data_IF_778905895289
#
_entry.id   IF_778905895289
#
_cell.length_a   1.000
_cell.length_b   1.000
_cell.length_c   1.000
_cell.angle_alpha   90.00
_cell.angle_beta   90.00
_cell.angle_gamma   90.00
#
_symmetry.space_group_name_H-M   'P 1'
#
loop_
_entity.id
_entity.type
_entity.pdbx_description
1 polymer ?
#
# COMPACT_ATOMS: atom_id res chain seq x y z
N UNK A 1 18.72 -9.87 0.65
CA UNK A 1 17.65 -9.77 -0.03
C UNK A 1 17.32 -8.41 -0.33
N UNK A 2 15.97 -8.26 -1.79
CA UNK A 2 15.53 -6.79 -1.39
C UNK A 2 14.24 -7.19 -1.44
N UNK A 3 13.64 -5.73 -0.64
CA UNK A 3 12.37 -5.81 -0.21
C UNK A 3 11.43 -4.81 -0.94
N UNK A 4 10.68 -5.16 -1.88
CA UNK A 4 10.31 -3.84 -2.85
C UNK A 4 8.85 -3.57 -2.22
N UNK A 5 8.19 -2.44 -1.93
CA UNK A 5 7.00 -1.99 -1.42
C UNK A 5 6.11 -1.28 -2.75
N UNK A 6 4.76 -2.09 -2.55
CA UNK A 6 3.39 -1.82 -3.46
C UNK A 6 3.02 -0.07 -3.17
N UNK A 7 3.79 0.55 -2.30
CA UNK A 7 3.09 2.08 -1.33
C UNK A 7 2.03 2.15 -2.26
N UNK A 8 0.67 2.70 -1.56
CA UNK A 8 -0.26 3.57 -2.12
C UNK A 8 -1.53 2.54 -3.17
N UNK A 9 -1.12 1.50 -3.26
CA UNK A 9 -1.50 0.39 -4.47
C UNK A 9 -0.98 0.65 -5.88
N UNK A 10 0.25 1.46 -6.13
CA UNK A 10 1.16 1.05 -6.72
C UNK A 10 2.29 0.23 -7.17
N UNK A 11 1.94 -0.65 -7.70
CA UNK A 11 3.12 -1.65 -8.18
C UNK A 11 4.59 -0.85 -8.36
N UNK A 12 5.71 -1.80 -7.66
CA UNK A 12 6.98 -1.11 -7.86
C UNK A 12 7.59 -1.90 -9.56
N UNK A 13 8.69 -1.28 -9.89
CA UNK A 13 9.12 -1.58 -11.21
C UNK A 13 10.08 -2.79 -11.02
N UNK A 14 9.20 -3.98 -10.82
CA UNK A 14 9.67 -5.53 -10.43
C UNK A 14 10.53 -6.32 -11.41
N UNK A 15 10.56 -5.98 -12.67
CA UNK A 15 11.77 -6.90 -13.66
C UNK A 15 13.14 -6.39 -13.35
N UNK A 16 13.35 -4.65 -13.32
CA UNK A 16 14.56 -4.40 -12.50
C UNK A 16 15.02 -4.59 -11.72
N UNK A 17 14.36 -4.52 -10.69
CA UNK A 17 14.55 -5.51 -8.92
C UNK A 17 14.88 -6.59 -9.12
N UNK A 18 14.03 -7.82 -9.68
CA UNK A 18 14.25 -9.29 -10.08
C UNK A 18 15.94 -9.08 -10.61
N UNK A 19 16.08 -8.66 -11.63
CA UNK A 19 17.58 -8.47 -12.26
C UNK A 19 18.26 -7.86 -11.45
N UNK A 20 18.59 -7.14 -10.74
CA UNK A 20 19.47 -6.50 -9.60
C UNK A 20 19.77 -8.06 -8.64
N UNK A 21 18.56 -8.41 -8.36
CA UNK A 21 18.46 -9.89 -7.27
C UNK A 21 19.29 -10.72 -7.85
N UNK A 22 18.65 -11.41 -9.13
CA UNK A 22 19.63 -12.52 -9.70
C UNK A 22 21.21 -12.20 -9.84
N UNK A 23 21.16 -11.13 -10.38
CA UNK A 23 22.84 -10.53 -10.60
C UNK A 23 23.45 -10.73 -9.11
N UNK A 24 23.07 -10.46 -8.17
CA UNK A 24 23.47 -10.60 -6.70
C UNK A 24 23.50 -12.00 -5.79
N UNK A 25 22.58 -12.81 -6.09
CA UNK A 25 21.84 -13.77 -5.48
C UNK A 25 21.07 -13.68 -4.33
N UNK A 26 20.26 -12.81 -4.50
CA UNK A 26 19.46 -12.40 -3.54
C UNK A 26 18.05 -12.74 -3.74
N UNK A 27 16.90 -12.79 -2.78
CA UNK A 27 15.90 -13.00 -2.33
C UNK A 27 15.25 -11.66 -2.81
N UNK A 28 14.27 -11.61 -3.17
CA UNK A 28 13.40 -10.61 -3.64
C UNK A 28 11.64 -10.86 -3.02
N UNK A 29 11.64 -9.75 -2.05
CA UNK A 29 10.48 -10.07 -1.11
C UNK A 29 9.19 -8.76 -1.91
N UNK A 30 8.28 -9.03 -2.13
CA UNK A 30 7.07 -7.99 -2.65
C UNK A 30 6.16 -8.02 -0.55
N UNK A 31 6.42 -6.80 -0.66
CA UNK A 31 5.14 -6.12 0.14
C UNK A 31 4.28 -5.51 -0.57
N UNK A 32 3.35 -6.03 -0.75
CA UNK A 32 1.78 -5.88 -1.57
C UNK A 32 0.87 -5.77 -0.64
N UNK A 33 0.73 -5.54 1.16
CA UNK A 33 -0.04 -4.85 2.07
C UNK A 33 -1.07 -3.82 1.01
N UNK A 34 -0.72 -3.05 0.43
CA UNK A 34 -1.38 -1.79 -0.13
C UNK A 34 -1.97 -1.99 -1.63
N UNK A 35 -1.80 -3.12 -2.25
CA UNK A 35 -1.76 -3.66 -3.71
C UNK A 35 -2.44 -4.73 -4.31
N UNK A 36 -3.69 -5.04 -3.36
CA UNK A 36 -4.77 -6.26 -3.88
C UNK A 36 -5.01 -5.75 -4.62
N UNK A 37 -5.12 -6.77 -5.86
CA UNK A 37 -5.51 -7.03 -7.15
C UNK A 37 -4.73 -5.58 -8.33
N UNK A 38 -4.11 -5.02 -7.84
CA UNK A 38 -2.39 -4.70 -8.55
C UNK A 38 -2.34 -5.51 -10.16
N UNK A 39 -1.66 -4.98 -10.70
CA UNK A 39 -1.15 -5.44 -11.85
C UNK A 39 0.46 -5.15 -11.66
N UNK A 40 1.29 -5.86 -12.29
CA UNK A 40 2.68 -4.87 -13.03
C UNK A 40 3.14 -6.05 -14.25
N UNK A 41 2.96 -5.72 -15.48
CA UNK A 41 3.16 -5.88 -16.81
C UNK A 41 2.22 -7.45 -16.84
N UNK A 42 1.32 -6.89 -16.70
CA UNK A 42 -0.18 -7.82 -17.75
C UNK A 42 -0.56 -8.56 -16.48
N UNK A 43 0.44 -8.64 -15.21
CA UNK A 43 0.52 -9.96 -13.97
C UNK A 43 0.51 -9.69 -12.60
N UNK A 44 -0.86 -10.57 -11.85
CA UNK A 44 -0.99 -9.68 -10.57
C UNK A 44 0.32 -9.61 -9.69
N UNK A 45 0.49 -8.77 -9.16
CA UNK A 45 1.45 -8.70 -7.68
C UNK A 45 2.13 -9.80 -7.46
N UNK A 46 3.16 -9.92 -7.22
CA UNK A 46 3.97 -11.09 -6.46
C UNK A 46 4.59 -11.87 -7.48
N UNK A 47 4.14 -12.15 -8.65
CA UNK A 47 4.90 -13.17 -9.43
C UNK A 47 6.45 -12.73 -9.86
N UNK A 48 6.86 -11.81 -9.71
CA UNK A 48 8.74 -11.45 -9.81
C UNK A 48 9.03 -11.56 -8.83
N UNK A 49 8.79 -12.11 -7.41
CA UNK A 49 8.84 -12.08 -6.05
C UNK A 49 9.59 -13.24 -5.84
N UNK A 50 10.20 -13.57 -4.53
CA UNK A 50 10.33 -15.04 -4.43
C UNK A 50 9.09 -15.36 -3.20
N UNK A 51 8.85 -13.99 -2.94
CA UNK A 51 6.80 -14.43 -1.88
C UNK A 51 6.70 -12.41 -2.03
N UNK A 52 5.15 -12.71 -1.97
CA UNK A 52 4.44 -11.36 -1.80
C UNK A 52 3.78 -11.54 -0.21
N UNK A 53 4.09 -10.72 0.47
CA UNK A 53 3.35 -10.06 2.08
C UNK A 53 2.03 -9.33 1.64
N UNK A 54 1.00 -9.63 2.57
CA UNK A 54 -0.18 -9.04 1.97
C UNK A 54 -1.01 -8.86 3.20
N UNK A 55 -1.49 -7.80 3.38
CA UNK A 55 -2.41 -7.28 5.13
C UNK A 55 -4.06 -7.34 4.69
N UNK A 56 -4.39 -7.94 5.46
CA UNK A 56 -6.06 -7.65 5.86
C UNK A 56 -6.65 -6.94 6.35
N UNK A 57 -5.90 -5.94 7.37
CA UNK A 57 -6.11 -4.72 8.14
C UNK A 57 -7.45 -4.13 7.57
N UNK A 58 -8.06 -3.57 8.60
CA UNK A 58 -9.22 -2.87 8.44
C UNK A 58 -9.47 -1.91 7.03
N UNK A 59 -8.62 -1.14 7.50
CA UNK A 59 -8.23 -0.04 5.75
C UNK A 59 -8.39 -0.68 4.38
N UNK A 60 -7.53 -1.80 4.56
CA UNK A 60 -6.77 -2.41 2.87
C UNK A 60 -7.85 -2.07 2.01
N UNK A 61 -8.01 -2.50 0.55
CA UNK A 61 -8.57 -3.01 -0.36
C UNK A 61 -9.68 -3.94 0.04
N UNK A 62 -9.20 -4.96 0.55
CA UNK A 62 -10.01 -5.86 1.17
C UNK A 62 -9.72 -6.26 2.80
N UNK A 63 -10.31 -6.58 3.52
CA UNK A 63 -10.27 -6.64 4.74
C UNK A 63 -10.47 -7.95 5.50
N UNK A 64 -9.97 -8.98 7.13
CA UNK A 64 -10.74 -9.52 7.39
C UNK A 64 -10.72 -9.18 9.14
N UNK A 65 -10.69 -7.90 9.18
CA UNK A 65 -10.42 -6.99 10.48
C UNK A 65 -9.20 -6.93 10.65
N UNK A 66 -8.32 -8.15 10.87
CA UNK A 66 -6.78 -8.37 11.28
C UNK A 66 -6.25 -9.33 10.42
N UNK A 67 -5.16 -9.57 10.13
CA UNK A 67 -4.54 -10.87 9.28
C UNK A 67 -3.68 -10.45 7.90
N UNK A 68 -3.10 -11.24 7.85
CA UNK A 68 -2.29 -11.32 6.32
C UNK A 68 -2.08 -12.44 6.42
N UNK A 69 -1.38 -12.38 4.90
CA UNK A 69 -1.05 -13.76 3.88
C UNK A 69 0.88 -13.70 3.19
N UNK A 70 1.08 -14.78 3.04
CA UNK A 70 2.35 -14.77 2.34
C UNK A 70 1.84 -15.92 0.81
N UNK A 71 2.37 -15.56 -0.10
CA UNK A 71 1.83 -16.04 -1.17
C UNK A 71 3.23 -16.16 -1.82
N UNK A 72 3.74 -17.55 -2.47
CA UNK A 72 4.94 -17.93 -2.69
C UNK A 72 3.79 -19.31 -4.05
N UNK A 73 5.61 -19.35 -5.27
CA UNK A 73 5.40 -20.62 -5.76
C UNK A 73 6.22 -21.73 -5.85
N UNK A 74 7.47 -21.54 -4.36
CA UNK A 74 8.29 -22.08 -4.05
C UNK A 74 7.25 -23.03 -2.98
N UNK A 75 7.47 -24.75 -3.40
CA UNK A 75 7.04 -25.32 -2.53
C UNK A 75 7.35 -25.51 -0.73
N UNK A 76 8.98 -25.63 -1.33
CA UNK A 76 9.83 -25.54 0.06
C UNK A 76 9.09 -24.68 1.02
N UNK A 77 9.58 -23.35 0.51
CA UNK A 77 9.38 -22.09 0.93
C UNK A 77 8.22 -22.05 1.45
N UNK A 78 6.48 -22.45 1.05
CA UNK A 78 5.76 -22.63 1.77
C UNK A 78 5.61 -23.67 3.01
N UNK A 79 6.07 -24.38 2.24
CA UNK A 79 6.26 -25.59 4.01
C UNK A 79 6.81 -25.33 5.24
N UNK A 80 7.92 -24.57 4.94
CA UNK A 80 8.96 -23.65 5.57
C UNK A 80 7.42 -22.28 6.30
N UNK A 81 7.34 -21.53 5.75
CA UNK A 81 6.18 -20.65 6.36
C UNK A 81 5.08 -21.17 6.97
N UNK A 82 5.02 -22.37 6.29
CA UNK A 82 3.68 -23.33 7.65
C UNK A 82 3.90 -23.62 8.53
N UNK A 83 5.28 -23.81 8.69
CA UNK A 83 5.74 -24.70 9.98
C UNK A 83 5.70 -23.24 10.65
N UNK A 84 6.73 -21.93 10.44
CA UNK A 84 6.79 -20.80 11.44
C UNK A 84 5.98 -19.91 11.91
N UNK A 85 4.67 -19.89 10.64
CA UNK A 85 3.56 -20.00 11.28
C UNK A 85 2.84 -20.85 12.25
N UNK A 86 3.29 -21.75 12.26
CA UNK A 86 2.30 -22.34 13.68
C UNK A 86 3.15 -23.29 14.62
N UNK A 87 4.26 -22.22 15.17
CA UNK A 87 5.10 -22.99 16.47
C UNK A 87 6.31 -23.64 15.97
N UNK A 88 6.62 -24.19 14.24
CA UNK A 88 7.34 -25.18 14.41
C UNK A 88 6.94 -26.41 13.93
N UNK A 89 5.94 -26.71 14.30
CA UNK A 89 5.14 -27.75 14.52
C UNK A 89 4.81 -28.60 13.50
N UNK A 90 5.60 -30.12 13.01
CA UNK A 90 5.16 -30.64 12.01
C UNK A 90 4.74 -32.31 12.59
N UNK A 91 4.53 -32.36 13.55
CA UNK A 91 3.54 -32.96 14.18
C UNK A 91 3.17 -32.69 15.81
N UNK A 92 1.54 -33.10 15.55
CA UNK A 92 0.95 -32.87 17.18
C UNK A 92 1.81 -32.28 18.47
N UNK A 93 2.51 -31.05 19.32
CA UNK A 93 3.22 -31.38 19.65
C UNK A 93 4.96 -31.23 19.92
N UNK A 94 5.03 -31.43 18.56
CA UNK A 94 6.74 -31.41 18.18
C UNK A 94 7.10 -30.60 17.30
N UNK A 95 7.76 -30.21 17.49
CA UNK A 95 8.66 -29.06 16.40
C UNK A 95 9.46 -28.95 16.32
N UNK A 96 9.96 -28.83 14.74
CA UNK A 96 11.48 -29.66 14.43
C UNK A 96 12.10 -28.21 14.12
N UNK A 97 11.18 -27.23 14.27
CA UNK A 97 11.92 -25.88 13.78
C UNK A 97 11.65 -24.44 15.05
N UNK A 98 12.49 -23.63 15.19
CA UNK A 98 11.82 -22.15 15.64
C UNK A 98 10.76 -21.77 14.51
N UNK A 99 9.59 -21.73 15.55
CA UNK A 99 8.08 -20.96 14.77
C UNK A 99 7.55 -20.23 16.37
N UNK A 100 6.62 -19.39 15.33
CA UNK A 100 5.13 -18.40 16.29
C UNK A 100 4.38 -18.72 16.35
N UNK A 101 3.26 -18.33 16.94
CA UNK A 101 1.83 -18.08 16.89
C UNK A 101 1.26 -17.35 15.87
N UNK A 102 1.11 -17.28 14.52
CA UNK A 102 1.02 -16.37 13.52
C UNK A 102 -0.46 -16.62 12.79
N UNK A 103 -0.88 -18.09 13.40
CA UNK A 103 -2.22 -18.31 12.62
C UNK A 103 -3.71 -17.66 12.71
N UNK A 104 -3.64 -17.11 11.32
CA UNK A 104 -5.29 -16.09 11.34
C UNK A 104 -5.70 -17.80 11.39
N UNK A 105 -7.33 -16.78 12.22
CA UNK A 105 -8.51 -17.63 13.04
C UNK A 105 -9.39 -17.91 11.91
N UNK A 106 -10.07 -18.65 11.82
CA UNK A 106 -11.37 -19.26 11.24
C UNK A 106 -12.38 -18.18 10.25
N UNK A 107 -12.59 -17.22 11.76
CA UNK A 107 -13.36 -16.26 11.02
C UNK A 107 -13.03 -15.37 10.44
N UNK A 108 -11.98 -14.48 10.84
CA UNK A 108 -11.32 -13.79 9.72
C UNK A 108 -11.21 -14.55 8.23
N UNK A 109 -10.83 -15.80 8.27
CA UNK A 109 -10.71 -16.42 6.97
C UNK A 109 -12.17 -16.00 6.51
N UNK A 110 -13.16 -16.55 7.11
CA UNK A 110 -14.37 -16.51 6.18
C UNK A 110 -14.98 -15.29 5.56
N UNK A 111 -14.77 -13.98 6.99
CA UNK A 111 -14.77 -12.61 6.59
C UNK A 111 -13.67 -12.22 4.35
N UNK A 112 -12.86 -12.72 5.13
CA UNK A 112 -11.27 -13.39 3.90
C UNK A 112 -12.39 -13.33 2.48
N UNK A 113 -12.99 -14.40 2.75
CA UNK A 113 -13.64 -15.37 1.69
C UNK A 113 -14.42 -14.33 0.96
N UNK A 114 -15.45 -13.84 1.50
CA UNK A 114 -16.61 -12.57 1.02
C UNK A 114 -15.87 -11.49 0.29
N UNK A 115 -14.67 -10.94 0.81
CA UNK A 115 -14.22 -9.99 0.38
C UNK A 115 -13.31 -9.73 -0.60
N UNK A 116 -12.64 -11.06 -1.02
CA UNK A 116 -12.15 -11.56 -1.82
C UNK A 116 -12.68 -11.24 -3.01
N UNK A 117 -14.41 -12.44 -2.95
CA UNK A 117 -15.30 -12.38 -3.80
C UNK A 117 -16.01 -10.74 -4.21
N UNK A 118 -15.96 -10.01 -3.55
CA UNK A 118 -16.00 -8.54 -3.75
C UNK A 118 -15.20 -7.66 -4.52
N UNK A 119 -13.89 -8.16 -3.75
CA UNK A 119 -12.60 -7.22 -4.42
C UNK A 119 -12.34 -6.64 -5.74
N UNK A 120 -12.90 -7.14 -7.12
CA UNK A 120 -13.04 -6.82 -7.97
C UNK A 120 -13.93 -5.30 -8.34
N UNK A 121 -14.99 -5.72 -7.85
CA UNK A 121 -16.20 -4.61 -7.83
C UNK A 121 -15.45 -2.92 -6.75
N UNK A 122 -14.83 -3.71 -5.78
CA UNK A 122 -14.02 -2.21 -5.03
C UNK A 122 -12.97 -1.69 -5.48
N UNK A 123 -12.48 -2.55 -6.31
CA UNK A 123 -11.47 -2.26 -7.54
C UNK A 123 -12.05 -0.91 -8.67
N UNK A 124 -12.81 -1.60 -8.71
CA UNK A 124 -13.68 -0.88 -10.23
C UNK A 124 -13.99 0.62 -9.46
N UNK A 125 -14.94 0.33 -7.78
CA UNK A 125 -15.19 1.60 -7.87
C UNK A 125 -14.06 2.34 -7.70
N UNK A 126 -13.14 2.33 -6.90
CA UNK A 126 -11.96 3.12 -6.48
C UNK A 126 -11.19 3.78 -7.43
N UNK A 127 -10.80 3.03 -8.89
CA UNK A 127 -10.99 3.46 -10.11
C UNK A 127 -11.79 4.91 -10.51
N UNK A 128 -12.96 4.25 -10.81
CA UNK A 128 -13.88 5.96 -11.03
C UNK A 128 -13.68 7.05 -10.40
N UNK A 129 -13.74 6.81 -8.67
CA UNK A 129 -13.27 7.75 -7.80
C UNK A 129 -11.96 8.40 -8.18
N UNK A 130 -11.26 7.87 -8.41
CA UNK A 130 -9.69 8.32 -8.45
C UNK A 130 -9.57 9.42 -10.11
N UNK A 131 -10.26 8.37 -10.88
CA UNK A 131 -10.32 8.78 -11.92
C UNK A 131 -11.03 10.23 -12.24
N UNK A 132 -12.74 10.47 -11.53
CA UNK A 132 -13.24 11.55 -11.57
C UNK A 132 -12.56 12.80 -10.60
N UNK A 133 -11.97 11.97 -9.62
CA UNK A 133 -10.65 13.09 -8.50
C UNK A 133 -9.73 13.50 -9.59
N UNK A 134 -8.94 13.09 -10.54
CA UNK A 134 -7.98 13.67 -11.53
C UNK A 134 -8.69 14.09 -12.25
N UNK A 135 -9.81 14.19 -13.01
CA UNK A 135 -10.41 14.75 -14.15
C UNK A 135 -10.56 16.29 -13.45
N UNK A 136 -10.64 16.59 -11.98
CA UNK A 136 -11.64 17.40 -11.48
C UNK A 136 -9.77 18.52 -10.90
N UNK A 137 -8.94 17.51 -10.22
CA UNK A 137 -7.69 18.53 -9.65
C UNK A 137 -6.45 18.62 -10.46
N UNK A 138 -6.65 18.13 -12.13
CA UNK A 138 -5.51 18.08 -12.92
C UNK A 138 -5.22 18.92 -13.35
N UNK A 139 -6.13 20.27 -13.42
CA UNK A 139 -5.63 21.80 -13.68
C UNK A 139 -5.22 22.47 -12.31
N UNK A 140 -4.89 22.04 -11.05
CA UNK A 140 -4.18 22.85 -9.88
C UNK A 140 -2.77 22.73 -10.26
N UNK A 141 -1.80 23.64 -10.75
CA UNK A 141 -0.81 23.56 -11.24
C UNK A 141 -0.04 23.58 -10.15
N UNK A 142 -0.28 23.61 -8.56
CA UNK A 142 0.21 23.41 -7.09
C UNK A 142 -0.12 21.59 -6.90
N UNK A 143 -0.78 21.34 -7.43
CA UNK A 143 -0.75 19.79 -7.11
C UNK A 143 0.15 18.95 -8.41
N UNK A 144 1.12 17.86 -7.94
CA UNK A 144 1.22 16.56 -8.67
C UNK A 144 0.79 15.45 -8.31
N UNK A 145 -0.59 14.65 -9.30
CA UNK A 145 -1.11 14.13 -9.10
C UNK A 145 -1.00 12.61 -9.14
N UNK A 146 -1.11 11.05 -8.25
CA UNK A 146 -1.06 10.44 -8.66
C UNK A 146 -1.26 9.57 -10.18
N UNK A 147 -0.14 9.03 -10.44
CA UNK A 147 -0.29 8.68 -12.21
C UNK A 147 -0.10 6.86 -12.26
N UNK A 148 -1.01 6.36 -12.96
CA UNK A 148 -0.29 4.95 -13.71
C UNK A 148 1.36 4.92 -14.29
N UNK A 149 2.03 3.87 -13.84
CA UNK A 149 3.39 4.19 -15.32
C UNK A 149 3.36 3.42 -15.91
N UNK A 150 3.85 3.25 -17.02
CA UNK A 150 3.63 1.93 -18.18
C UNK A 150 3.95 0.74 -17.30
N UNK A 151 2.92 -0.42 -17.98
CA UNK A 151 2.46 -1.33 -17.66
C UNK A 151 2.17 -1.80 -15.95
N UNK A 152 2.18 -0.51 -14.92
CA UNK A 152 1.15 -0.55 -13.77
C UNK A 152 0.05 -0.12 -13.76
N UNK A 153 -1.26 -1.25 -13.14
CA UNK A 153 -2.44 -1.05 -12.99
C UNK A 153 -2.20 -0.81 -11.30
N UNK A 154 -2.83 0.09 -10.82
CA UNK A 154 -2.89 0.69 -9.40
C UNK A 154 -4.23 0.14 -9.34
N UNK A 155 -4.06 -0.45 -7.45
CA UNK A 155 -5.27 -1.09 -7.08
C UNK A 155 -5.93 0.29 -6.14
N UNK A 156 -5.40 1.59 -6.07
CA UNK A 156 -5.91 2.88 -5.57
C UNK A 156 -6.66 2.59 -4.02
N UNK A 157 -5.81 1.98 -3.25
CA UNK A 157 -5.51 1.71 -1.79
C UNK A 157 -5.49 3.16 -0.81
N UNK A 158 -5.06 3.75 -1.94
CA UNK A 158 -4.97 5.52 -1.21
C UNK A 158 -4.81 6.34 -2.61
N UNK A 159 -5.26 7.57 -2.66
CA UNK A 159 -5.37 8.54 -3.95
C UNK A 159 -4.43 9.53 -3.20
N UNK A 160 -2.53 9.57 -3.59
CA UNK A 160 -1.88 10.32 -2.82
C UNK A 160 -1.33 11.57 -3.66
N UNK A 161 -2.23 12.79 -3.30
CA UNK A 161 -1.44 13.71 -3.99
C UNK A 161 -0.39 14.62 -3.41
N UNK A 162 0.42 15.14 -3.74
CA UNK A 162 1.70 16.28 -3.50
C UNK A 162 1.53 17.41 -4.27
N UNK A 163 1.29 18.07 -2.46
CA UNK A 163 1.75 19.49 -3.23
C UNK A 163 3.14 20.15 -3.21
N UNK A 164 2.80 20.48 -4.80
CA UNK A 164 4.64 20.72 -4.76
C UNK A 164 5.29 22.32 -4.43
N UNK A 165 6.20 21.65 -3.39
CA UNK A 165 7.26 23.04 -3.23
C UNK A 165 6.20 23.48 -1.70
N UNK A 166 5.21 22.69 -1.35
CA UNK A 166 4.95 23.26 0.63
C UNK A 166 5.93 22.57 1.68
N UNK A 167 5.83 23.40 2.37
CA UNK A 167 6.53 23.01 3.50
C UNK A 167 5.81 22.00 4.20
N UNK A 168 6.14 20.95 5.40
CA UNK A 168 5.09 20.38 6.03
C UNK A 168 4.11 21.03 6.91
N UNK A 169 4.23 21.95 7.26
CA UNK A 169 3.33 23.23 7.92
C UNK A 169 2.36 23.37 6.75
N UNK A 170 2.36 23.79 5.69
CA UNK A 170 1.31 24.10 4.91
C UNK A 170 1.02 22.79 4.87
N UNK A 171 1.35 21.85 4.29
CA UNK A 171 0.36 20.37 3.79
C UNK A 171 -0.68 19.70 5.64
N UNK A 172 0.22 20.19 6.33
CA UNK A 172 -0.72 19.58 7.67
C UNK A 172 -1.94 20.83 8.14
N UNK A 173 -1.68 22.07 7.61
CA UNK A 173 -2.97 23.19 7.63
C UNK A 173 -3.88 22.99 6.80
N UNK A 174 -3.57 22.19 5.70
CA UNK A 174 -4.83 22.14 4.64
C UNK A 174 -4.89 20.55 4.94
N UNK A 175 -4.67 19.72 5.38
CA UNK A 175 -5.20 18.37 5.16
C UNK A 175 -5.76 18.48 7.27
N UNK A 176 -5.79 19.73 7.90
CA UNK A 176 -6.69 19.53 8.74
C UNK A 176 -7.91 20.40 8.62
N UNK A 177 -7.87 21.40 7.70
CA UNK A 177 -8.73 21.72 7.09
C UNK A 177 -9.53 21.18 6.16
N UNK A 178 -9.07 20.26 5.69
CA UNK A 178 -9.76 19.07 4.90
C UNK A 178 -10.92 18.01 5.77
N UNK A 179 -9.82 17.87 7.27
CA UNK A 179 -10.91 17.47 8.04
C UNK A 179 -11.85 17.55 8.83
N UNK A 180 -11.72 19.64 9.05
CA UNK A 180 -12.69 19.84 10.16
C UNK A 180 -13.83 20.30 8.94
N UNK A 181 -13.92 19.90 7.39
CA UNK A 181 -14.73 19.86 6.63
C UNK A 181 -15.42 18.50 6.50
N UNK A 182 -15.04 17.84 7.34
CA UNK A 182 -15.87 16.32 7.26
C UNK A 182 -15.21 15.05 6.10
N UNK A 183 -13.82 15.99 5.62
CA UNK A 183 -13.12 15.39 4.34
C UNK A 183 -12.26 13.74 5.42
N UNK A 184 -12.10 13.23 5.11
CA UNK A 184 -11.11 11.53 5.74
C UNK A 184 -9.48 11.81 4.89
N UNK A 185 -9.49 13.00 5.05
CA UNK A 185 -7.81 13.37 4.23
C UNK A 185 -6.78 12.70 5.26
N UNK A 186 -5.59 11.95 5.10
CA UNK A 186 -4.77 11.92 5.79
C UNK A 186 -2.93 11.79 5.62
N UNK A 187 -2.14 11.55 5.69
CA UNK A 187 -1.09 11.34 5.50
C UNK A 187 -0.35 9.98 5.81
N UNK A 188 -0.27 9.83 4.53
CA UNK A 188 0.73 8.28 4.97
C UNK A 188 2.31 8.95 4.24
N UNK A 189 3.09 8.97 4.56
CA UNK A 189 3.64 8.96 6.01
C UNK A 189 4.21 10.26 6.32
N UNK A 190 3.84 11.03 7.71
CA UNK A 190 4.28 12.23 7.78
C UNK A 190 5.40 12.59 8.17
N UNK A 191 6.49 10.68 8.69
CA UNK A 191 7.35 11.24 8.75
C UNK A 191 8.45 9.72 8.11
N UNK A 192 10.15 10.76 7.76
CA UNK A 192 10.50 9.17 7.15
C UNK A 192 10.83 8.01 8.34
N UNK A 193 11.13 6.96 7.45
CA UNK A 193 12.11 5.51 8.82
C UNK A 193 12.89 6.28 8.93
N UNK A 194 14.25 6.47 8.54
CA UNK A 194 15.42 6.97 8.83
C UNK A 194 15.48 8.10 9.82
N UNK A 195 14.11 8.57 9.77
CA UNK A 195 14.69 9.67 10.66
C UNK A 195 13.37 9.62 11.93
N UNK A 196 13.08 8.45 12.29
CA UNK A 196 12.20 8.46 13.82
C UNK A 196 13.30 7.38 14.72
N UNK A 197 12.78 7.89 16.13
CA UNK A 197 13.42 7.31 17.30
C UNK A 197 14.02 5.94 17.23
N UNK A 198 13.77 4.69 16.93
CA UNK A 198 14.30 3.73 16.74
C UNK A 198 15.19 3.36 15.62
N UNK A 199 15.31 4.21 14.29
CA UNK A 199 15.84 4.14 13.68
C UNK A 199 17.22 4.99 13.33
N UNK A 200 17.46 5.98 14.48
CA UNK A 200 18.57 7.18 14.71
C UNK A 200 19.87 6.25 14.18
N UNK A 201 19.95 5.16 14.05
CA UNK A 201 21.61 4.75 13.39
C UNK A 201 21.55 5.55 11.43
N UNK A 202 20.10 5.49 11.08
CA UNK A 202 20.18 6.12 9.89
C UNK A 202 19.71 7.68 9.59
N UNK A 203 19.94 8.34 10.54
CA UNK A 203 19.57 9.35 10.30
C UNK A 203 20.47 10.42 9.63
N UNK A 204 21.84 10.04 9.60
CA UNK A 204 22.75 10.53 8.92
C UNK A 204 22.82 10.17 7.18
N UNK A 205 21.74 9.42 6.96
CA UNK A 205 21.60 9.42 5.12
C UNK A 205 20.79 10.60 4.84
N UNK A 206 21.01 10.97 3.73
CA UNK A 206 20.33 11.86 3.20
C UNK A 206 19.05 11.29 2.20
N UNK A 207 18.26 10.92 2.19
CA UNK A 207 17.20 10.62 1.46
C UNK A 207 16.18 11.64 0.92
N UNK A 208 16.34 12.67 0.42
CA UNK A 208 15.92 13.65 -0.09
C UNK A 208 14.49 13.77 -0.50
N UNK A 209 14.63 12.65 -1.72
CA UNK A 209 13.06 12.36 -2.38
C UNK A 209 12.13 12.02 -1.13
N UNK A 210 12.26 10.94 -0.32
CA UNK A 210 11.86 10.74 0.87
C UNK A 210 11.12 11.51 1.86
N UNK A 211 11.94 12.51 2.11
CA UNK A 211 12.15 13.31 2.81
C UNK A 211 11.16 14.58 2.19
N UNK A 212 11.46 14.73 0.99
CA UNK A 212 10.04 15.35 0.24
C UNK A 212 8.77 15.20 0.38
N UNK A 213 9.15 14.07 0.02
CA UNK A 213 7.47 13.47 0.07
C UNK A 213 6.91 13.24 1.30
N UNK A 214 7.37 13.05 2.63
CA UNK A 214 6.89 13.01 3.76
C UNK A 214 5.91 14.61 3.85
N UNK A 215 7.08 15.55 2.98
CA UNK A 215 6.89 16.83 3.69
C UNK A 215 5.13 17.78 2.59
N UNK A 216 4.98 16.94 1.71
CA UNK A 216 4.27 17.37 0.78
C UNK A 216 3.18 16.42 0.18
N UNK A 217 2.86 15.11 0.61
CA UNK A 217 2.08 13.97 -0.30
C UNK A 217 0.64 14.40 1.08
N UNK A 218 -0.26 14.24 0.78
CA UNK A 218 -1.79 14.05 1.46
C UNK A 218 -2.10 12.50 0.88
N UNK A 219 -3.63 12.07 1.03
CA UNK A 219 -4.48 11.30 0.74
C UNK A 219 -5.47 11.66 0.85
N UNK A 220 -6.28 11.64 -0.35
CA UNK A 220 -7.64 11.58 -0.12
C UNK A 220 -8.51 10.21 -0.17
N UNK A 221 -9.58 10.49 0.10
CA UNK A 221 -10.47 9.21 0.02
C UNK A 221 -11.21 8.98 -1.17
N UNK A 222 -10.79 7.55 -1.63
CA UNK A 222 -11.22 7.21 -3.22
C UNK A 222 -12.13 5.43 -2.41
N UNK A 223 -12.00 5.18 -1.63
CA UNK A 223 -12.64 3.80 -0.85
C UNK A 223 -14.10 3.67 -1.96
N UNK A 224 -14.66 2.50 -1.96
CA UNK A 224 -15.80 2.46 -2.42
C UNK A 224 -17.19 2.86 -1.87
N UNK A 225 -17.00 3.45 -0.93
CA UNK A 225 -18.28 3.98 -0.29
C UNK A 225 -18.53 5.66 -0.63
N UNK A 226 -17.42 6.21 -1.10
CA UNK A 226 -17.33 7.71 -2.00
C UNK A 226 -18.29 7.65 -2.65
N UNK A 227 -19.68 8.54 -3.15
CA UNK A 227 -20.15 9.02 -3.85
C UNK A 227 -19.65 10.10 -4.84
N UNK A 228 -20.33 10.10 -5.84
CA UNK A 228 -19.69 11.17 -7.17
C UNK A 228 -20.09 12.02 -6.32
N UNK A 229 -21.13 12.38 -6.25
CA UNK A 229 -21.30 13.78 -5.51
C UNK A 229 -20.12 14.41 -4.18
N UNK A 230 -19.40 13.49 -3.40
CA UNK A 230 -18.96 13.66 -2.83
C UNK A 230 -17.25 13.60 -3.44
N UNK A 231 -17.58 13.05 -3.98
CA UNK A 231 -15.71 13.46 -5.21
C UNK A 231 -16.14 14.53 -5.23
N UNK A 232 -17.10 15.21 -6.07
CA UNK A 232 -17.26 16.68 -6.43
C UNK A 232 -16.51 17.98 -5.30
N UNK A 233 -17.65 17.61 -3.66
CA UNK A 233 -17.10 18.23 -2.60
C UNK A 233 -15.75 18.23 -2.35
N UNK A 234 -14.81 16.98 -1.65
CA UNK A 234 -13.44 16.89 -2.02
C UNK A 234 -12.92 17.47 -2.95
N UNK A 235 -13.12 17.52 -4.32
CA UNK A 235 -12.43 18.17 -5.00
C UNK A 235 -12.50 19.81 -5.19
N UNK A 236 -13.12 20.44 -5.18
CA UNK A 236 -13.74 21.51 -4.66
C UNK A 236 -13.39 22.30 -3.53
N UNK A 237 -13.52 21.54 -2.19
CA UNK A 237 -12.72 21.88 -1.51
C UNK A 237 -11.04 21.69 -1.18
N UNK A 238 -10.57 21.02 -2.05
CA UNK A 238 -9.43 21.00 -2.21
C UNK A 238 -8.97 21.85 -3.20
N UNK A 239 -9.29 22.57 -3.97
CA UNK A 239 -9.23 23.57 -4.52
C UNK A 239 -9.20 25.52 -4.08
N UNK A 240 -10.17 24.72 -3.45
CA UNK A 240 -10.41 26.22 -2.19
C UNK A 240 -9.18 26.05 -1.09
N UNK A 241 -8.55 25.57 -0.87
CA UNK A 241 -7.54 25.42 -0.27
C UNK A 241 -6.19 25.70 -0.58
N UNK A 242 -6.03 25.24 -1.49
CA UNK A 242 -4.32 25.72 -2.54
C UNK A 242 -3.90 26.62 -3.06
#
# INVERSE_FOLDING_TARGET
>A
AILAMDPYGVPSDMKPLRAIADKHGLKLIADAAQAHGAIYDGKPIGVYADMACWSFYASKNMTTGEGGMITTNDGELAEKLRLIRCHGEQQKYMSTIIGHNYRMPEIEAAIGLVQLERLPSFLAKRRENAERLTAKLCKAGNLQLPKEQSRCRNSWYLYTAKLKGASRQKRDTIVEQLKSKGIGAEIYYPWPIHMMPPYQRFKRLKLTETEKASEQVFSLPVHPGVKPEQVNFIAETVLGLI
#
